data_IF_477728531077
#
_entry.id   IF_477728531077
#
_cell.length_a   1.000
_cell.length_b   1.000
_cell.length_c   1.000
_cell.angle_alpha   90.00
_cell.angle_beta   90.00
_cell.angle_gamma   90.00
#
_symmetry.space_group_name_H-M   'P 1'
#
loop_
_entity.id
_entity.type
_entity.pdbx_description
1 polymer ?
#
# COMPACT_ATOMS: atom_id res chain seq x y z
N UNK A 1 -26.82 -15.01 -14.42
CA UNK A 1 -26.07 -14.28 -13.67
C UNK A 1 -25.28 -14.12 -13.60
N UNK A 2 -24.55 -12.84 -14.07
CA UNK A 2 -22.64 -12.77 -14.29
C UNK A 2 -22.26 -12.56 -12.80
N UNK A 3 -21.40 -13.17 -12.16
CA UNK A 3 -21.19 -12.93 -11.02
C UNK A 3 -20.31 -11.74 -11.07
N UNK A 4 -20.94 -10.92 -9.68
CA UNK A 4 -19.85 -9.36 -9.69
C UNK A 4 -18.78 -9.44 -9.97
N UNK A 5 -18.01 -8.49 -10.85
CA UNK A 5 -16.33 -8.45 -11.33
C UNK A 5 -16.18 -8.41 -10.10
N UNK A 6 -14.59 -9.03 -9.80
CA UNK A 6 -13.85 -8.64 -8.71
C UNK A 6 -13.32 -7.57 -8.68
N UNK A 7 -13.24 -6.53 -7.89
CA UNK A 7 -12.51 -4.94 -8.15
C UNK A 7 -10.94 -4.87 -8.22
N UNK A 8 -10.46 -5.97 -8.06
CA UNK A 8 -9.05 -6.09 -8.75
C UNK A 8 -9.11 -6.69 -10.26
N UNK A 9 -9.93 -6.90 -11.19
CA UNK A 9 -10.58 -7.08 -12.20
C UNK A 9 -10.79 -6.12 -12.89
N UNK A 10 -11.76 -5.55 -12.47
CA UNK A 10 -12.49 -4.59 -13.05
C UNK A 10 -11.54 -3.07 -13.13
N UNK A 11 -10.11 -3.11 -12.68
CA UNK A 11 -9.08 -1.83 -11.95
C UNK A 11 -8.32 -2.40 -13.64
N UNK A 12 -7.93 -3.99 -14.04
CA UNK A 12 -7.02 -4.15 -14.70
C UNK A 12 -7.65 -3.54 -15.86
N UNK A 13 -8.87 -4.08 -16.27
CA UNK A 13 -9.77 -4.13 -16.70
C UNK A 13 -9.52 -2.52 -17.81
N UNK A 14 -10.11 -1.44 -16.67
CA UNK A 14 -10.28 -0.04 -16.75
C UNK A 14 -8.73 0.33 -17.42
N UNK A 15 -7.72 0.08 -16.64
CA UNK A 15 -6.49 0.90 -16.90
C UNK A 15 -5.97 -0.03 -18.60
N UNK A 16 -6.73 -0.76 -18.89
CA UNK A 16 -6.23 -1.54 -20.18
C UNK A 16 -7.17 -0.51 -20.89
N UNK A 17 -8.54 -0.29 -21.17
CA UNK A 17 -9.28 0.06 -21.73
C UNK A 17 -8.83 1.78 -21.98
N UNK A 18 -8.08 2.40 -20.82
CA UNK A 18 -8.08 3.79 -20.53
C UNK A 18 -6.84 3.88 -21.93
N UNK A 19 -5.58 3.10 -21.59
CA UNK A 19 -4.41 2.71 -22.62
C UNK A 19 -4.85 2.56 -23.95
N UNK A 20 -5.66 2.20 -24.38
CA UNK A 20 -5.93 1.47 -26.06
C UNK A 20 -6.99 3.02 -26.23
N UNK A 21 -6.58 3.55 -25.10
CA UNK A 21 -8.02 5.09 -25.54
C UNK A 21 -6.70 6.07 -26.25
N UNK A 22 -5.80 6.08 -26.13
CA UNK A 22 -4.53 7.02 -26.04
C UNK A 22 -3.80 6.56 -27.65
N UNK A 23 -3.68 7.70 -28.25
CA UNK A 23 -2.62 8.03 -29.18
C UNK A 23 -1.54 7.11 -29.29
N UNK A 24 -1.26 6.13 -30.03
CA UNK A 24 0.44 5.49 -29.39
C UNK A 24 1.55 6.23 -29.43
N UNK A 25 1.45 7.37 -30.08
CA UNK A 25 2.53 8.09 -30.07
C UNK A 25 3.05 9.53 -28.40
N UNK A 26 1.47 9.32 -28.04
CA UNK A 26 1.73 10.01 -27.04
C UNK A 26 1.19 9.49 -25.59
N UNK A 27 1.08 7.89 -25.92
CA UNK A 27 1.31 6.88 -24.70
C UNK A 27 2.94 6.41 -24.86
N UNK A 28 3.79 6.36 -25.72
CA UNK A 28 5.03 6.08 -25.77
C UNK A 28 5.65 7.79 -25.07
N UNK A 29 5.52 8.57 -25.53
CA UNK A 29 6.06 9.75 -25.26
C UNK A 29 6.56 10.31 -23.85
N UNK A 30 4.99 10.01 -23.01
CA UNK A 30 4.55 9.76 -21.83
C UNK A 30 5.01 9.09 -20.73
N UNK A 31 4.97 8.03 -21.54
CA UNK A 31 5.92 6.46 -20.38
C UNK A 31 7.38 6.76 -20.56
N UNK A 32 7.97 7.37 -21.20
CA UNK A 32 9.81 7.54 -21.47
C UNK A 32 9.48 8.48 -20.58
N UNK A 33 8.74 9.55 -20.11
CA UNK A 33 8.86 10.44 -19.41
C UNK A 33 9.02 10.17 -18.18
N UNK A 34 7.78 9.24 -17.80
CA UNK A 34 8.12 8.34 -17.00
C UNK A 34 8.90 7.78 -16.17
N UNK A 35 9.59 7.03 -17.09
CA UNK A 35 10.86 6.13 -16.90
C UNK A 35 11.57 7.01 -16.49
N UNK A 36 12.21 8.05 -17.71
CA UNK A 36 13.21 9.09 -17.23
C UNK A 36 12.75 9.72 -15.53
N UNK A 37 11.94 10.01 -15.34
CA UNK A 37 11.60 10.99 -14.11
C UNK A 37 12.37 9.69 -12.86
N UNK A 38 11.79 8.80 -12.68
CA UNK A 38 12.19 7.30 -11.64
C UNK A 38 13.14 6.77 -11.63
N UNK A 39 14.11 7.17 -12.79
CA UNK A 39 15.52 6.70 -12.83
C UNK A 39 16.50 7.74 -12.79
N UNK A 40 15.92 8.99 -13.03
CA UNK A 40 16.85 9.66 -12.23
C UNK A 40 16.87 10.97 -10.76
N UNK A 41 17.81 11.03 -10.41
CA UNK A 41 17.21 11.84 -9.07
C UNK A 41 16.90 13.77 -9.37
N UNK A 42 16.15 13.87 -10.10
CA UNK A 42 15.74 14.93 -11.20
C UNK A 42 14.53 15.13 -10.11
N UNK A 43 15.22 16.53 -9.45
CA UNK A 43 14.12 17.53 -8.66
C UNK A 43 13.12 17.50 -8.95
N UNK A 44 11.74 17.43 -8.76
CA UNK A 44 10.29 17.29 -9.10
C UNK A 44 9.83 19.19 -9.07
N UNK A 45 10.59 20.01 -9.80
CA UNK A 45 9.85 21.46 -9.76
C UNK A 45 8.83 21.30 -11.20
N UNK A 46 8.61 20.62 -11.93
CA UNK A 46 7.62 20.53 -12.82
C UNK A 46 6.60 19.47 -12.64
N UNK A 47 5.19 19.82 -12.60
CA UNK A 47 4.33 18.78 -12.05
C UNK A 47 4.20 18.14 -12.98
N UNK A 48 4.25 16.63 -12.79
CA UNK A 48 4.01 15.67 -13.25
C UNK A 48 3.60 15.03 -14.38
N UNK A 49 2.15 15.23 -13.74
CA UNK A 49 0.76 15.52 -14.23
C UNK A 49 0.28 16.37 -14.74
N UNK A 50 0.52 16.68 -16.39
CA UNK A 50 -0.01 18.02 -17.03
C UNK A 50 -0.87 18.14 -18.13
N UNK A 51 -1.16 16.26 -18.52
CA UNK A 51 -2.12 16.41 -19.35
C UNK A 51 -2.76 15.16 -18.94
N UNK A 52 -4.17 14.83 -19.92
CA UNK A 52 -4.74 13.32 -19.89
C UNK A 52 -3.75 12.30 -20.14
N UNK A 53 -2.39 12.43 -20.77
CA UNK A 53 -1.96 11.81 -21.18
C UNK A 53 -1.20 10.92 -20.29
N UNK A 54 -0.47 11.89 -19.59
CA UNK A 54 0.97 11.95 -18.49
C UNK A 54 0.28 11.53 -17.65
N UNK A 55 -1.05 11.68 -16.93
CA UNK A 55 -1.83 10.93 -15.91
C UNK A 55 -2.66 9.72 -16.48
N UNK A 56 -2.85 9.02 -17.32
CA UNK A 56 -3.29 7.33 -17.66
C UNK A 56 -2.17 7.15 -18.04
N UNK A 57 -0.93 7.58 -18.36
CA UNK A 57 0.52 6.37 -18.37
C UNK A 57 0.55 6.32 -16.75
N UNK A 58 0.93 7.39 -15.85
CA UNK A 58 1.27 7.17 -14.77
C UNK A 58 0.39 5.89 -14.19
N UNK A 59 -1.25 6.24 -14.21
CA UNK A 59 -1.94 5.40 -13.79
C UNK A 59 -1.69 3.95 -13.97
N UNK A 60 -1.42 3.57 -15.56
CA UNK A 60 -1.55 2.50 -15.93
C UNK A 60 -0.15 1.92 -15.16
N UNK A 61 0.80 2.94 -15.20
CA UNK A 61 1.99 2.52 -14.55
C UNK A 61 2.09 2.00 -13.12
N UNK A 62 2.07 2.87 -12.52
CA UNK A 62 1.88 2.93 -10.85
C UNK A 62 0.49 2.43 -10.00
N UNK A 63 -0.49 2.73 -10.53
CA UNK A 63 -1.21 2.20 -9.60
C UNK A 63 -1.85 0.51 -9.84
N UNK A 64 -1.33 -0.10 -10.22
CA UNK A 64 -1.19 -1.50 -10.03
C UNK A 64 -0.64 -2.25 -9.03
N UNK A 65 0.37 -1.76 -9.12
CA UNK A 65 1.69 -1.70 -8.36
C UNK A 65 1.28 -0.84 -6.34
N UNK A 66 0.60 0.15 -6.51
CA UNK A 66 0.11 0.50 -5.34
C UNK A 66 -1.43 0.13 -4.83
N UNK A 67 -2.15 -0.20 -5.65
CA UNK A 67 -2.89 -0.91 -5.68
C UNK A 67 -2.52 -2.27 -4.74
N UNK A 68 -1.46 -3.28 -5.41
CA UNK A 68 -1.27 -4.58 -4.71
C UNK A 68 -0.65 -4.50 -3.50
N UNK A 69 0.45 -3.16 -3.21
CA UNK A 69 0.96 -3.09 -1.86
C UNK A 69 -0.23 -2.80 -1.11
N UNK A 70 -1.05 -1.92 -1.12
CA UNK A 70 -2.13 -1.32 -0.38
C UNK A 70 -2.81 -2.91 0.29
N UNK A 71 -3.41 -3.09 -0.98
CA UNK A 71 -4.17 -4.67 -0.83
C UNK A 71 -3.58 -5.87 0.44
N UNK A 72 -2.48 -5.85 0.33
CA UNK A 72 -1.44 -6.73 0.47
C UNK A 72 -1.45 -5.90 2.57
N UNK A 73 -1.66 -4.55 3.04
CA UNK A 73 -1.12 -4.03 4.12
C UNK A 73 -3.33 -4.06 4.54
N UNK A 74 -3.93 -4.01 3.94
CA UNK A 74 -5.14 -3.70 4.39
C UNK A 74 -6.19 -5.48 4.37
N UNK A 75 -5.68 -6.79 3.40
CA UNK A 75 -5.60 -7.86 4.26
C UNK A 75 -4.92 -8.51 5.28
N UNK A 76 -3.68 -7.97 5.74
CA UNK A 76 -3.24 -8.41 6.94
C UNK A 76 -3.43 -7.17 8.07
N UNK A 77 -4.28 -6.61 7.66
CA UNK A 77 -5.21 -5.54 8.63
C UNK A 77 -6.27 -6.54 9.34
N UNK A 78 -7.30 -6.52 8.20
CA UNK A 78 -8.66 -7.27 7.97
C UNK A 78 -8.03 -8.48 8.91
N UNK A 79 -7.04 -9.33 9.06
CA UNK A 79 -6.91 -10.79 9.67
C UNK A 79 -6.55 -10.20 10.98
N UNK A 80 -5.77 -9.03 11.56
CA UNK A 80 -5.28 -8.21 12.40
C UNK A 80 -6.99 -8.09 13.74
N UNK A 81 -7.92 -7.78 12.75
CA UNK A 81 -9.39 -6.84 13.60
C UNK A 81 -10.20 -7.93 12.68
N UNK A 82 -10.57 -9.51 13.20
CA UNK A 82 -11.44 -10.31 12.66
C UNK A 82 -12.88 -9.69 12.56
N UNK A 83 -13.68 -9.92 11.51
CA UNK A 83 -15.27 -9.19 11.50
C UNK A 83 -15.57 -7.90 11.25
N UNK A 84 -14.10 -6.69 11.48
CA UNK A 84 -14.20 -5.22 11.31
C UNK A 84 -14.17 -5.03 9.79
N UNK A 85 -15.38 -3.95 9.52
CA UNK A 85 -15.88 -3.54 8.22
C UNK A 85 -15.56 -2.13 8.12
N UNK A 86 -14.94 -1.09 7.77
CA UNK A 86 -15.26 0.10 7.98
C UNK A 86 -16.01 1.13 7.21
N UNK A 87 -16.68 1.98 8.24
CA UNK A 87 -18.12 2.17 7.82
C UNK A 87 -18.40 3.17 6.87
N UNK A 88 -16.54 3.98 6.41
CA UNK A 88 -16.29 5.47 6.23
C UNK A 88 -14.84 5.33 5.52
N UNK A 89 -14.30 6.02 4.86
CA UNK A 89 -13.16 5.75 4.11
C UNK A 89 -12.50 7.21 3.97
N UNK A 90 -11.57 7.76 4.37
CA UNK A 90 -10.78 8.75 3.52
C UNK A 90 -9.21 8.15 3.11
N UNK A 91 -8.80 8.94 1.67
CA UNK A 91 -7.85 8.76 1.50
C UNK A 91 -6.91 9.67 1.05
N UNK A 92 -6.08 9.81 1.65
CA UNK A 92 -5.10 11.04 1.40
C UNK A 92 -4.03 11.05 0.64
N UNK A 93 -3.96 11.87 -0.13
CA UNK A 93 -2.76 11.66 -1.61
C UNK A 93 -2.79 10.65 -2.11
N UNK A 94 -4.25 10.24 -2.58
CA UNK A 94 -5.46 9.33 -2.96
C UNK A 94 -4.79 9.17 -4.54
N UNK A 95 -4.62 10.39 -5.54
CA UNK A 95 -4.40 10.75 -6.76
C UNK A 95 -5.62 9.83 -7.40
N UNK A 96 -5.48 8.85 -8.03
CA UNK A 96 -5.94 8.31 -8.80
C UNK A 96 -6.96 6.99 -7.78
N UNK A 97 -7.32 6.68 -6.95
CA UNK A 97 -7.67 6.40 -6.16
C UNK A 97 -7.15 4.75 -5.81
N UNK A 98 -6.14 4.52 -5.84
CA UNK A 98 -5.43 3.26 -6.11
C UNK A 98 -5.97 2.92 -4.46
N UNK A 99 -5.52 2.90 -3.77
CA UNK A 99 -6.05 2.17 -2.11
C UNK A 99 -7.57 2.28 -1.78
N UNK A 100 -8.40 3.30 -2.44
CA UNK A 100 -9.93 3.42 -2.87
C UNK A 100 -10.17 1.96 -3.14
N UNK A 101 -9.69 1.62 -4.11
CA UNK A 101 -9.96 0.39 -5.10
C UNK A 101 -9.49 -1.01 -3.75
N UNK A 102 -8.51 -1.12 -3.79
CA UNK A 102 -8.08 -1.83 -2.41
C UNK A 102 -8.94 -2.02 -1.26
N UNK A 103 -9.45 -0.89 -0.96
CA UNK A 103 -10.41 -1.03 0.64
C UNK A 103 -11.80 -1.80 -0.16
N UNK A 104 -12.26 -1.36 -1.83
CA UNK A 104 -13.29 -2.35 -1.75
C UNK A 104 -13.25 -3.65 -2.41
N UNK A 105 -11.97 -4.40 -2.60
CA UNK A 105 -11.41 -5.29 -2.20
C UNK A 105 -11.22 -6.49 -1.49
N UNK A 106 -10.90 -5.64 -0.56
CA UNK A 106 -10.76 -6.10 0.87
C UNK A 106 -12.27 -6.05 1.81
N UNK A 107 -13.10 -5.73 1.47
CA UNK A 107 -14.47 -5.78 2.37
C UNK A 107 -15.28 -4.86 1.43
N UNK A 108 -15.93 -5.93 0.77
CA UNK A 108 -17.19 -5.25 -0.19
C UNK A 108 -18.13 -4.62 0.68
N UNK A 109 -19.02 -4.15 -0.26
CA UNK A 109 -20.36 -3.07 0.32
C UNK A 109 -20.03 -1.68 -0.13
N UNK A 110 -20.97 -1.03 -0.15
CA UNK A 110 -20.75 0.50 -0.47
C UNK A 110 -20.59 1.43 1.25
N UNK A 111 -19.46 2.80 0.83
CA UNK A 111 -19.26 3.39 1.99
C UNK A 111 -18.95 4.76 1.22
N UNK A 112 -19.33 5.62 2.09
CA UNK A 112 -18.99 7.31 2.30
C UNK A 112 -17.39 6.93 1.54
N UNK A 113 -16.89 7.61 1.03
CA UNK A 113 -15.71 7.53 0.24
C UNK A 113 -14.98 8.80 0.02
N UNK A 114 -14.06 9.52 0.62
CA UNK A 114 -13.53 10.68 -0.17
C UNK A 114 -12.19 10.36 -0.25
N UNK A 115 -11.78 10.68 -1.46
CA UNK A 115 -10.09 10.82 -1.56
C UNK A 115 -9.56 12.62 -1.99
N UNK A 116 -8.72 13.02 -0.79
CA UNK A 116 -8.18 14.10 -1.57
C UNK A 116 -6.22 14.16 -2.18
N UNK A 117 -6.35 14.97 -3.07
CA UNK A 117 -5.03 15.13 -3.40
C UNK A 117 -4.90 16.73 -4.21
N UNK A 118 -3.79 17.19 -4.17
CA UNK A 118 -3.52 18.20 -4.96
C UNK A 118 -3.57 18.54 -6.56
N UNK A 119 -3.69 16.87 -6.89
CA UNK A 119 -3.36 17.05 -8.38
C UNK A 119 -4.59 16.97 -8.61
N UNK A 120 -5.63 18.07 -9.50
CA UNK A 120 -6.74 17.85 -10.10
C UNK A 120 -6.72 16.56 -11.23
N UNK A 121 -5.87 17.01 -12.31
CA UNK A 121 -5.81 15.53 -13.47
C UNK A 121 -6.29 14.54 -12.56
N UNK A 122 -5.22 13.92 -11.63
CA UNK A 122 -5.05 12.77 -11.10
C UNK A 122 -6.46 12.21 -10.48
N UNK A 123 -7.49 13.25 -9.76
CA UNK A 123 -8.66 12.88 -8.98
C UNK A 123 -9.48 12.91 -10.10
N UNK A 124 -9.86 13.61 -11.00
CA UNK A 124 -10.56 13.72 -12.05
C UNK A 124 -10.37 12.16 -13.33
N UNK A 125 -8.96 11.75 -13.31
CA UNK A 125 -9.12 10.58 -14.10
C UNK A 125 -9.69 9.11 -12.96
N UNK A 126 -9.34 9.33 -11.59
CA UNK A 126 -9.41 8.05 -10.24
C UNK A 126 -11.03 8.60 -10.45
N UNK A 127 -12.00 9.65 -10.58
CA UNK A 127 -13.11 9.10 -10.68
C UNK A 127 -13.80 8.78 -12.08
N UNK A 128 -13.29 8.77 -13.06
CA UNK A 128 -13.88 8.24 -14.24
C UNK A 128 -13.30 6.75 -13.99
N UNK A 129 -12.03 6.32 -13.70
CA UNK A 129 -11.83 4.76 -13.48
C UNK A 129 -12.67 4.41 -12.25
N UNK A 130 -13.14 4.73 -11.07
CA UNK A 130 -14.29 4.54 -10.44
C UNK A 130 -15.86 4.64 -10.95
N UNK A 131 -16.00 5.12 -11.96
CA UNK A 131 -17.03 4.50 -12.32
C UNK A 131 -17.44 3.00 -12.61
N UNK A 132 -16.39 2.71 -12.85
CA UNK A 132 -16.60 0.86 -13.38
C UNK A 132 -16.22 0.10 -12.12
N UNK A 133 -16.53 0.69 -10.99
CA UNK A 133 -16.67 -0.13 -9.60
C UNK A 133 -18.41 0.81 -8.92
N UNK A 134 -19.29 -0.39 -8.93
CA UNK A 134 -20.19 0.25 -7.71
C UNK A 134 -20.24 0.97 -6.71
N UNK A 135 -19.29 0.06 -6.02
CA UNK A 135 -18.86 0.64 -4.50
C UNK A 135 -18.33 1.61 -4.10
N UNK A 136 -17.69 2.37 -5.23
CA UNK A 136 -17.03 3.71 -5.61
C UNK A 136 -18.47 4.66 -6.28
N UNK A 137 -19.44 4.61 -6.91
CA UNK A 137 -20.26 5.38 -7.29
C UNK A 137 -20.35 6.66 -6.40
N UNK A 138 -20.07 6.59 -4.82
CA UNK A 138 -20.59 7.74 -4.11
C UNK A 138 -19.52 8.65 -3.59
N UNK A 139 -18.52 8.03 -4.66
CA UNK A 139 -16.50 8.47 -3.71
C UNK A 139 -16.81 9.92 -4.60
N UNK A 140 -16.12 10.45 -3.36
CA UNK A 140 -16.04 12.31 -3.32
C UNK A 140 -14.45 12.49 -3.38
N UNK A 141 -13.88 12.89 -4.61
CA UNK A 141 -12.71 13.49 -4.98
C UNK A 141 -12.92 14.86 -5.02
N UNK A 142 -11.90 15.16 -4.29
CA UNK A 142 -11.76 16.63 -3.34
C UNK A 142 -10.44 16.98 -3.30
N UNK A 143 -9.81 18.68 -4.25
CA UNK A 143 -8.74 19.13 -4.16
C UNK A 143 -8.48 19.22 -2.77
N UNK A 144 -7.18 18.98 -2.35
CA UNK A 144 -6.62 19.76 -1.01
C UNK A 144 -5.08 20.10 -1.17
N UNK A 145 -4.60 20.80 -0.14
CA UNK A 145 -3.18 20.32 -0.02
C UNK A 145 -2.82 20.15 1.38
N UNK A 146 -2.23 19.22 1.16
CA UNK A 146 -1.57 17.89 2.09
C UNK A 146 -0.98 18.78 3.14
N UNK A 147 -0.80 18.67 4.63
CA UNK A 147 0.20 19.36 5.23
C UNK A 147 -0.94 20.25 6.42
N UNK A 148 -0.24 21.09 7.36
CA UNK A 148 -0.59 21.71 8.73
C UNK A 148 -1.73 22.69 7.72
N UNK A 149 -2.69 22.10 9.31
CA UNK A 149 -4.02 22.93 8.37
C UNK A 149 -5.20 21.93 7.83
N UNK A 150 -4.59 20.66 7.28
CA UNK A 150 -5.19 19.38 6.52
C UNK A 150 -6.15 19.29 7.85
N UNK A 151 -8.07 19.87 7.41
CA UNK A 151 -8.92 19.08 8.33
C UNK A 151 -9.89 17.69 8.14
N UNK A 152 -9.71 16.86 8.86
CA UNK A 152 -10.52 15.87 8.32
C UNK A 152 -11.79 15.82 9.12
N UNK A 153 -13.01 15.31 8.72
CA UNK A 153 -13.86 14.86 9.90
C UNK A 153 -13.48 13.30 9.63
N UNK A 154 -14.25 12.90 10.87
CA UNK A 154 -14.24 11.97 11.52
C UNK A 154 -14.58 10.68 10.60
N UNK A 155 -13.53 9.38 10.61
CA UNK A 155 -13.27 8.81 9.82
C UNK A 155 -13.35 7.07 10.45
N UNK A 156 -13.88 5.99 10.06
CA UNK A 156 -13.71 4.95 10.33
C UNK A 156 -12.18 4.32 9.86
N UNK A 157 -11.96 4.55 8.91
CA UNK A 157 -10.46 4.09 7.63
C UNK A 157 -9.87 5.27 7.03
N UNK A 158 -8.68 5.39 7.40
CA UNK A 158 -7.57 6.63 6.83
C UNK A 158 -6.70 5.72 6.06
N UNK A 159 -6.51 6.17 4.92
CA UNK A 159 -5.20 5.50 4.28
C UNK A 159 -4.13 6.49 3.59
N UNK A 160 -2.92 6.35 3.98
CA UNK A 160 -2.42 6.94 3.13
C UNK A 160 -1.08 6.33 2.14
N UNK A 161 -1.05 6.64 1.24
CA UNK A 161 -0.02 5.98 0.88
C UNK A 161 0.98 6.56 -0.58
N UNK A 162 1.94 6.37 -0.56
CA UNK A 162 3.51 6.92 -1.20
C UNK A 162 3.18 8.49 -1.40
N UNK A 163 2.92 8.92 -0.37
CA UNK A 163 3.05 10.59 -0.13
C UNK A 163 3.47 11.00 0.49
N UNK A 164 4.31 10.56 1.43
CA UNK A 164 4.98 10.97 2.51
C UNK A 164 5.98 11.50 2.01
N UNK A 165 6.74 11.22 1.07
CA UNK A 165 7.68 11.03 0.23
C UNK A 165 7.69 12.43 -0.26
N UNK A 166 6.75 12.95 -0.78
CA UNK A 166 6.43 13.57 -1.69
C UNK A 166 6.32 15.39 -0.49
N UNK A 167 6.27 15.25 1.00
CA UNK A 167 6.22 15.96 1.95
C UNK A 167 7.22 16.69 2.91
N UNK A 168 7.21 17.58 3.56
CA UNK A 168 8.55 18.46 4.27
C UNK A 168 8.19 17.01 5.39
N UNK A 169 9.04 17.14 6.42
CA UNK A 169 8.82 16.43 7.55
C UNK A 169 8.20 17.38 8.31
N UNK A 170 8.07 18.59 8.75
CA UNK A 170 6.72 19.32 9.14
C UNK A 170 5.06 18.66 8.52
N UNK A 171 5.25 18.63 7.38
CA UNK A 171 3.72 18.45 6.54
C UNK A 171 3.32 16.55 7.11
N UNK A 172 4.62 15.83 6.94
CA UNK A 172 4.71 14.58 7.26
C UNK A 172 3.53 14.60 8.57
N UNK A 173 4.39 15.03 9.55
CA UNK A 173 4.14 15.40 11.41
C UNK A 173 2.54 15.15 11.27
N UNK A 174 2.42 16.50 10.54
CA UNK A 174 1.25 17.45 10.93
C UNK A 174 -0.02 16.08 10.25
N UNK A 175 0.42 15.40 8.85
CA UNK A 175 -0.53 14.53 8.17
C UNK A 175 -0.88 13.53 9.18
N UNK A 176 0.11 12.81 9.75
CA UNK A 176 0.32 11.55 10.84
C UNK A 176 -0.77 12.27 11.94
N UNK A 177 -0.44 13.14 12.33
CA UNK A 177 -1.24 13.89 13.70
C UNK A 177 -2.78 14.08 13.48
N UNK A 178 -3.25 14.60 12.12
CA UNK A 178 -3.97 14.96 11.90
C UNK A 178 -4.97 13.56 11.82
N UNK A 179 -4.57 12.90 10.62
CA UNK A 179 -4.95 11.18 10.89
C UNK A 179 -4.85 10.61 11.77
N UNK A 180 -4.57 10.74 13.18
CA UNK A 180 -4.11 9.95 14.18
C UNK A 180 -5.88 10.65 14.94
N UNK A 181 -5.90 12.24 15.02
CA UNK A 181 -7.09 12.91 15.72
C UNK A 181 -8.29 12.16 15.02
N UNK A 182 -8.71 12.17 13.61
CA UNK A 182 -9.98 11.56 13.15
C UNK A 182 -10.31 10.52 12.47
N UNK A 183 -8.80 9.65 12.77
CA UNK A 183 -9.47 7.82 12.31
C UNK A 183 -9.71 6.86 13.01
N UNK A 184 -10.58 6.15 13.08
CA UNK A 184 -10.49 5.01 14.09
C UNK A 184 -9.26 3.39 13.80
N UNK A 185 -8.87 3.77 12.60
CA UNK A 185 -7.66 3.11 11.61
C UNK A 185 -7.13 4.03 10.84
N UNK A 186 -5.84 3.64 11.15
CA UNK A 186 -4.90 4.77 10.14
C UNK A 186 -4.08 2.82 9.40
N UNK A 187 -3.70 3.40 7.95
CA UNK A 187 -3.22 2.43 7.14
C UNK A 187 -2.21 3.35 6.22
N UNK A 188 -0.85 3.03 6.89
CA UNK A 188 0.44 4.04 6.03
C UNK A 188 0.98 3.14 5.12
N UNK A 189 1.25 3.21 3.71
CA UNK A 189 2.11 2.51 2.67
C UNK A 189 2.97 3.79 1.84
N UNK A 190 4.07 3.09 2.29
CA UNK A 190 5.69 4.26 0.96
C UNK A 190 6.93 2.87 0.43
N UNK A 191 7.38 3.27 0.15
CA UNK A 191 8.21 2.51 -1.41
C UNK A 191 8.76 1.71 -0.23
N UNK A 192 9.48 0.48 -0.27
CA UNK A 192 10.03 -0.73 0.47
C UNK A 192 12.12 -0.48 0.18
N UNK A 193 12.46 0.78 0.88
CA UNK A 193 13.52 1.48 0.38
C UNK A 193 13.80 2.05 1.92
N UNK A 194 15.25 2.24 2.12
CA UNK A 194 15.42 2.74 3.33
C UNK A 194 14.69 4.28 3.99
N UNK A 195 14.47 4.81 3.16
CA UNK A 195 13.53 6.21 3.32
C UNK A 195 12.16 5.91 3.90
N UNK A 196 11.67 5.39 2.72
CA UNK A 196 10.52 5.07 3.06
C UNK A 196 9.91 3.89 4.30
N UNK A 197 10.61 3.38 4.69
CA UNK A 197 11.36 2.52 5.97
C UNK A 197 11.13 3.68 7.05
N UNK A 198 12.13 4.34 7.05
CA UNK A 198 12.31 5.35 8.25
C UNK A 198 11.03 6.51 7.82
N UNK A 199 10.25 6.75 7.11
CA UNK A 199 8.79 7.05 6.87
C UNK A 199 7.85 6.90 7.77
N UNK A 200 7.74 5.35 7.11
CA UNK A 200 6.69 4.56 7.78
C UNK A 200 7.12 4.52 9.40
N UNK A 201 8.37 4.15 10.24
CA UNK A 201 8.73 3.78 11.69
C UNK A 201 7.83 5.26 12.21
N UNK A 202 9.09 6.53 11.48
CA UNK A 202 8.19 7.63 12.01
C UNK A 202 6.88 7.92 12.42
N UNK A 203 6.12 7.60 11.60
CA UNK A 203 4.28 7.38 11.30
C UNK A 203 3.65 6.47 12.26
N UNK A 204 4.52 5.62 12.54
CA UNK A 204 3.97 4.02 13.14
C UNK A 204 4.14 5.12 14.65
N UNK A 205 5.30 5.63 15.32
CA UNK A 205 5.47 6.02 16.47
C UNK A 205 4.60 7.03 16.63
N UNK A 206 4.17 8.12 15.93
CA UNK A 206 3.41 9.14 16.11
C UNK A 206 1.69 8.59 17.01
N UNK A 207 1.30 7.32 15.58
CA UNK A 207 0.64 6.79 16.42
C UNK A 207 -0.32 6.06 17.15
N UNK A 208 1.06 5.37 17.57
CA UNK A 208 1.47 4.56 18.87
C UNK A 208 1.15 5.48 20.14
N UNK A 209 2.25 6.75 20.33
CA UNK A 209 1.92 8.04 21.05
C UNK A 209 0.82 8.02 21.24
N UNK A 210 -0.44 8.55 19.71
CA UNK A 210 -1.70 9.18 19.86
C UNK A 210 -2.63 7.69 20.91
N UNK A 211 -2.53 6.92 21.06
CA UNK A 211 -3.06 6.30 21.50
C UNK A 211 -3.49 4.74 20.50
N UNK A 212 -2.64 4.66 19.67
CA UNK A 212 -2.94 4.01 18.86
C UNK A 212 -2.66 2.04 19.12
N UNK A 213 -2.65 1.22 18.65
CA UNK A 213 -2.15 -0.15 18.47
C UNK A 213 -1.63 -0.43 17.26
N UNK A 214 -0.77 -1.07 16.97
CA UNK A 214 -0.07 -1.82 16.05
C UNK A 214 -0.66 -2.94 15.22
N UNK A 215 -1.57 -3.01 14.04
CA UNK A 215 -2.16 -4.34 14.16
C UNK A 215 -1.60 -5.11 13.17
N UNK A 216 -0.84 -4.76 12.13
CA UNK A 216 0.02 -5.41 11.08
C UNK A 216 0.88 -3.97 10.80
N UNK A 217 2.01 -4.42 9.83
CA UNK A 217 3.31 -5.98 10.63
C UNK A 217 3.35 -6.28 11.10
N UNK A 218 3.63 -5.65 12.28
CA UNK A 218 4.78 -5.51 13.50
C UNK A 218 3.66 -6.51 14.50
N UNK A 219 4.42 -7.18 15.63
CA UNK A 219 3.50 -7.86 15.99
C UNK A 219 3.26 -7.31 17.49
N UNK A 220 3.79 -6.46 17.63
CA UNK A 220 4.08 -5.53 18.86
C UNK A 220 3.91 -3.71 18.40
N UNK A 221 3.55 -2.89 19.58
CA UNK A 221 3.84 -1.64 19.46
C UNK A 221 4.56 -1.36 19.87
N UNK A 222 5.72 -1.72 20.94
CA UNK A 222 7.21 -1.05 21.27
C UNK A 222 7.71 -0.43 19.98
N UNK A 223 9.24 0.19 20.83
CA UNK A 223 10.01 0.36 19.89
C UNK A 223 10.37 -0.88 18.62
N UNK A 224 10.47 -0.43 17.06
CA UNK A 224 11.02 -1.63 16.59
C UNK A 224 12.41 -1.65 16.79
N UNK A 225 12.23 -3.04 16.47
CA UNK A 225 14.12 -3.35 16.81
C UNK A 225 15.25 -3.27 16.02
N UNK A 226 14.75 -2.75 14.51
CA UNK A 226 15.38 -2.41 13.58
C UNK A 226 16.44 -1.84 14.14
N UNK A 227 17.69 -1.56 14.68
CA UNK A 227 18.43 -0.50 14.16
C UNK A 227 18.53 0.64 13.28
N UNK A 228 18.09 1.79 13.58
CA UNK A 228 18.28 3.21 12.68
C UNK A 228 19.25 2.89 11.97
N UNK A 229 19.60 2.59 10.54
CA UNK A 229 20.84 2.78 9.72
C UNK A 229 20.83 1.46 9.15
N UNK A 230 21.19 0.51 9.91
CA UNK A 230 21.67 -0.59 9.69
C UNK A 230 20.99 -1.82 8.60
N UNK A 231 19.37 -1.58 8.82
CA UNK A 231 18.70 -2.37 8.12
C UNK A 231 17.49 -1.55 7.83
N UNK A 232 16.28 -2.18 6.91
CA UNK A 232 15.15 -1.74 7.20
C UNK A 232 14.06 -2.74 6.79
N UNK A 233 12.81 -2.36 7.30
CA UNK A 233 11.55 -3.63 7.29
C UNK A 233 10.63 -3.05 5.67
N UNK A 234 10.76 -3.80 5.08
CA UNK A 234 9.67 -4.04 3.96
C UNK A 234 9.25 -5.18 3.56
N UNK A 235 8.38 -5.37 2.45
CA UNK A 235 7.69 -6.55 1.88
C UNK A 235 7.64 -6.16 0.20
N UNK A 236 6.93 -7.29 -0.10
CA UNK A 236 6.95 -7.45 -1.75
C UNK A 236 5.42 -7.99 -2.05
N UNK A 237 4.58 -7.35 -2.67
CA UNK A 237 3.56 -7.63 -3.27
C UNK A 237 4.05 -7.89 -4.93
N UNK A 238 3.39 -8.46 -5.40
CA UNK A 238 3.29 -9.36 -7.05
C UNK A 238 2.42 -8.55 -7.69
N UNK A 239 3.33 -7.81 -8.44
CA UNK A 239 1.93 -6.99 -9.60
C UNK A 239 2.24 -7.65 -11.01
N UNK A 240 0.65 -8.08 -11.60
CA UNK A 240 1.14 -8.56 -13.12
C UNK A 240 1.39 -7.39 -13.90
N UNK A 241 2.39 -7.82 -14.93
CA UNK A 241 2.33 -6.64 -15.87
C UNK A 241 1.38 -6.70 -17.08
N UNK A 242 0.65 -5.87 -17.48
CA UNK A 242 -0.24 -5.41 -18.89
C UNK A 242 0.61 -5.80 -19.50
N UNK A 243 0.06 -6.07 -21.21
CA UNK A 243 1.26 -5.96 -22.34
C UNK A 243 1.82 -4.22 -22.50
N UNK A 244 1.48 -3.32 -22.29
CA UNK A 244 1.77 -2.34 -22.16
C UNK A 244 3.23 -1.94 -20.98
N UNK A 245 2.83 -2.26 -19.73
CA UNK A 245 3.93 -2.90 -18.72
C UNK A 245 5.62 -3.43 -19.19
N UNK A 246 4.83 -4.40 -19.86
CA UNK A 246 6.30 -5.62 -20.95
C UNK A 246 6.84 -4.70 -22.05
N UNK A 247 6.27 -3.69 -22.58
CA UNK A 247 6.58 -2.56 -23.62
C UNK A 247 7.73 -1.47 -23.38
N UNK A 248 6.93 -1.05 -21.93
CA UNK A 248 7.52 -0.06 -20.98
C UNK A 248 8.99 -0.15 -20.50
N UNK A 249 8.99 -1.71 -19.76
CA UNK A 249 10.14 -1.75 -18.94
C UNK A 249 11.07 -2.29 -19.17
N UNK A 250 10.58 -3.30 -20.29
CA UNK A 250 11.98 -4.40 -21.24
C UNK A 250 12.20 -5.43 -20.67
N UNK A 251 10.83 -5.80 -19.75
CA UNK A 251 11.14 -7.11 -19.04
C UNK A 251 10.31 -7.88 -19.39
N UNK A 252 11.21 -9.34 -19.86
CA UNK A 252 10.52 -10.58 -20.35
C UNK A 252 9.65 -11.04 -19.39
N UNK A 253 9.46 -11.19 -18.15
CA UNK A 253 8.48 -11.63 -17.31
C UNK A 253 6.94 -10.73 -17.07
N UNK A 254 6.23 -11.82 -16.39
CA UNK A 254 4.67 -11.22 -17.09
C UNK A 254 4.18 -10.97 -15.79
N UNK A 255 5.26 -10.79 -14.13
CA UNK A 255 5.36 -9.79 -13.38
C UNK A 255 6.42 -9.23 -12.64
N UNK A 256 5.92 -7.92 -11.58
CA UNK A 256 7.05 -7.65 -10.84
C UNK A 256 6.66 -6.99 -9.33
N UNK A 257 7.61 -7.82 -8.46
CA UNK A 257 7.35 -7.59 -7.06
C UNK A 257 7.98 -6.12 -6.79
N UNK A 258 6.52 -5.17 -6.62
CA UNK A 258 6.76 -4.00 -5.92
C UNK A 258 7.17 -4.00 -4.52
N UNK A 259 8.08 -3.18 -4.00
CA UNK A 259 8.50 -3.51 -2.43
C UNK A 259 7.97 -2.15 -1.93
N UNK A 260 7.54 -2.46 -0.90
CA UNK A 260 6.99 -1.65 -0.02
C UNK A 260 7.10 -1.65 1.09
N UNK A 261 6.65 -0.58 2.28
CA UNK A 261 6.94 -0.72 3.76
C UNK A 261 5.43 -0.22 4.27
N UNK A 262 5.08 -0.77 5.59
CA UNK A 262 3.87 0.44 5.54
C UNK A 262 3.14 -0.05 7.02
N UNK A 263 2.28 0.13 8.20
CA UNK A 263 1.72 0.31 9.19
C UNK A 263 0.11 -0.05 9.53
N UNK A 264 -0.43 -0.48 9.74
CA UNK A 264 -1.76 -0.46 9.93
C UNK A 264 -1.81 -0.57 11.53
N UNK A 265 -2.11 0.68 11.74
CA UNK A 265 -2.65 1.40 13.35
C UNK A 265 -4.01 1.26 13.62
N UNK A 266 -4.81 0.67 15.02
CA UNK A 266 -6.17 1.24 14.87
C UNK A 266 -6.42 1.38 16.39
N UNK A 267 -6.87 1.93 17.06
CA UNK A 267 -8.03 1.99 18.13
C UNK A 267 -9.19 0.87 18.75
N UNK A 268 -9.18 0.32 17.65
CA UNK A 268 -10.01 -1.33 17.89
C UNK A 268 -9.49 -2.48 18.69
N UNK A 269 -10.48 -2.90 19.55
CA UNK A 269 -9.60 -4.78 19.48
C UNK A 269 -8.80 -5.43 18.07
N UNK A 270 -7.56 -5.49 18.59
CA UNK A 270 -6.67 -6.20 17.79
C UNK A 270 -5.87 -7.07 17.94
N UNK A 271 -5.79 -8.40 16.86
CA UNK A 271 -5.02 -9.43 17.06
C UNK A 271 -3.60 -9.72 16.02
N UNK A 272 -2.58 -8.66 16.38
CA UNK A 272 -1.47 -8.91 15.36
C UNK A 272 -1.18 -10.79 15.23
N UNK A 273 0.13 -10.92 14.36
CA UNK A 273 0.59 -12.05 14.58
C UNK A 273 1.09 -12.46 15.75
N UNK A 274 1.61 -13.79 16.18
CA UNK A 274 2.70 -13.52 16.86
C UNK A 274 4.19 -13.56 17.02
N UNK A 275 4.51 -13.82 15.27
CA UNK A 275 5.53 -12.89 14.88
C UNK A 275 4.89 -13.05 13.17
N UNK A 276 5.96 -12.11 12.46
CA UNK A 276 5.93 -11.33 11.06
C UNK A 276 6.97 -11.70 10.56
N UNK A 277 6.93 -12.59 9.53
CA UNK A 277 8.07 -13.36 8.58
C UNK A 277 8.90 -11.50 8.10
N UNK A 278 10.18 -11.37 8.38
CA UNK A 278 10.56 -9.82 8.02
C UNK A 278 11.52 -9.64 6.38
N UNK A 279 12.11 -10.92 6.17
CA UNK A 279 12.84 -11.77 5.05
C UNK A 279 12.01 -12.59 4.59
N UNK A 280 12.57 -13.35 3.45
CA UNK A 280 12.40 -14.08 2.26
C UNK A 280 12.84 -15.30 3.05
N UNK A 281 12.20 -16.54 3.36
CA UNK A 281 12.47 -17.35 3.91
C UNK A 281 13.51 -18.16 2.95
N UNK A 282 14.92 -18.82 3.55
CA UNK A 282 15.85 -19.39 2.90
C UNK A 282 15.58 -20.78 3.22
N UNK A 283 15.00 -21.19 2.19
CA UNK A 283 14.83 -22.77 2.07
C UNK A 283 15.99 -23.79 1.82
N UNK A 284 16.33 -24.41 2.53
CA UNK A 284 17.99 -25.60 2.41
C UNK A 284 17.42 -27.00 2.52
N UNK A 285 17.96 -27.65 1.84
CA UNK A 285 17.63 -29.36 2.15
C UNK A 285 17.50 -29.32 3.71
N UNK A 286 16.17 -29.91 3.62
CA UNK A 286 16.18 -30.33 5.16
C UNK A 286 15.56 -29.40 6.14
N UNK A 287 15.73 -28.01 6.28
CA UNK A 287 15.42 -26.98 7.22
C UNK A 287 14.78 -25.46 6.35
N UNK A 288 14.29 -25.04 6.86
CA UNK A 288 13.73 -23.18 6.41
C UNK A 288 14.48 -22.44 7.86
N UNK A 289 14.80 -21.25 7.26
CA UNK A 289 15.37 -20.26 8.17
C UNK A 289 14.52 -19.21 7.61
N UNK A 290 13.69 -18.92 9.28
CA UNK A 290 12.77 -17.93 8.85
C UNK A 290 13.60 -16.63 9.93
N UNK A 291 13.64 -15.44 9.23
CA UNK A 291 13.77 -14.24 10.17
C UNK A 291 12.46 -13.40 10.68
N UNK A 292 12.60 -13.60 11.53
CA UNK A 292 11.20 -13.45 12.39
C UNK A 292 10.97 -12.10 13.23
N UNK A 293 10.07 -11.21 13.47
CA UNK A 293 10.16 -9.83 14.40
C UNK A 293 8.69 -10.62 15.03
N UNK A 294 9.41 -10.50 16.64
CA UNK A 294 8.31 -11.50 17.31
C UNK A 294 7.79 -10.41 18.52
N UNK A 295 6.69 -10.87 19.47
CA UNK A 295 5.96 -9.88 20.08
C UNK A 295 6.43 -9.80 21.64
N UNK A 296 8.10 -10.19 21.45
CA UNK A 296 8.71 -10.38 22.80
C UNK A 296 9.81 -8.60 22.44
N UNK A 297 9.23 -7.95 21.19
CA UNK A 297 10.16 -6.87 20.38
C UNK A 297 11.91 -7.82 20.67
N UNK A 298 11.78 -8.45 19.83
CA UNK A 298 13.45 -8.87 19.16
C UNK A 298 12.68 -9.42 17.57
N UNK A 299 13.80 -9.90 16.78
CA UNK A 299 14.40 -9.77 15.57
C UNK A 299 15.49 -11.44 15.83
N UNK A 300 14.44 -12.13 15.45
CA UNK A 300 15.75 -13.90 15.55
C UNK A 300 15.33 -14.41 14.62
N UNK A 301 16.24 -15.39 13.84
CA UNK A 301 16.59 -16.13 13.16
C UNK A 301 16.54 -17.84 13.65
N UNK A 302 15.23 -18.20 12.95
CA UNK A 302 14.63 -19.82 13.55
C UNK A 302 14.41 -20.85 12.69
N UNK A 303 15.01 -21.45 12.79
CA UNK A 303 15.08 -22.72 12.06
C UNK A 303 14.11 -23.98 11.89
N UNK A 304 13.30 -24.16 11.41
CA UNK A 304 12.32 -24.84 11.16
C UNK A 304 12.85 -26.20 10.67
N UNK A 305 13.11 -27.59 10.98
CA UNK A 305 13.17 -28.45 10.85
C UNK A 305 12.27 -29.89 10.01
N UNK A 306 12.75 -30.91 9.31
CA UNK A 306 12.31 -32.01 9.05
C UNK A 306 11.44 -32.77 10.20
N UNK A 307 12.27 -32.66 11.36
CA UNK A 307 11.39 -33.43 12.82
C UNK A 307 10.24 -32.15 13.11
N UNK A 308 10.53 -31.35 12.74
CA UNK A 308 8.89 -29.89 13.12
C UNK A 308 7.65 -30.92 12.33
N UNK A 309 7.60 -31.83 11.52
CA UNK A 309 6.85 -32.45 10.68
C UNK A 309 5.41 -31.26 10.02
N UNK A 310 4.42 -31.11 10.13
CA UNK A 310 3.51 -30.35 9.70
C UNK A 310 3.89 -28.35 9.93
N UNK A 311 4.92 -28.48 10.93
CA UNK A 311 5.32 -26.59 10.84
C UNK A 311 6.50 -26.58 9.67
N UNK A 312 7.56 -28.22 9.55
CA UNK A 312 8.03 -27.71 8.34
C UNK A 312 7.51 -27.06 7.10
N UNK A 313 6.51 -28.01 6.48
CA UNK A 313 5.34 -28.27 5.48
C UNK A 313 5.14 -26.56 5.39
N UNK A 314 4.68 -25.97 6.60
CA UNK A 314 4.20 -24.80 6.85
C UNK A 314 5.18 -23.86 6.14
N UNK A 315 6.51 -23.97 6.87
CA UNK A 315 7.47 -23.25 6.62
C UNK A 315 7.90 -23.02 5.42
N UNK A 316 7.87 -24.01 4.34
CA UNK A 316 8.51 -24.37 3.11
C UNK A 316 7.54 -22.87 2.43
N UNK A 317 5.90 -23.28 2.91
CA UNK A 317 4.97 -23.00 1.92
C UNK A 317 4.59 -20.59 2.35
N UNK A 318 5.59 -20.61 3.45
CA UNK A 318 5.50 -19.30 4.37
C UNK A 318 6.34 -18.28 3.39
N UNK A 319 5.24 -17.06 2.77
CA UNK A 319 5.82 -15.84 2.44
C UNK A 319 6.43 -15.07 3.14
N UNK A 320 7.52 -14.14 2.60
CA UNK A 320 8.07 -12.82 2.99
C UNK A 320 6.58 -12.21 4.07
N UNK A 321 6.52 -11.98 4.60
CA UNK A 321 5.17 -11.06 5.55
C UNK A 321 4.49 -12.03 6.10
N UNK A 322 4.38 -13.29 5.82
CA UNK A 322 3.35 -13.77 6.80
C UNK A 322 3.13 -13.92 7.84
N UNK A 323 2.44 -13.69 8.44
CA UNK A 323 2.10 -14.27 9.76
C UNK A 323 2.80 -15.52 10.39
N UNK A 324 3.42 -15.98 11.44
CA UNK A 324 3.91 -17.05 12.17
C UNK A 324 3.42 -17.43 13.45
N UNK A 325 3.24 -18.68 14.11
CA UNK A 325 3.17 -19.59 12.84
C UNK A 325 2.12 -19.33 12.38
N UNK A 326 1.53 -19.84 10.86
CA UNK A 326 0.10 -20.12 10.50
C UNK A 326 -1.13 -20.03 11.73
N UNK A 327 -1.92 -19.42 11.56
CA UNK A 327 -2.96 -19.73 12.18
C UNK A 327 -3.68 -20.71 11.64
#
# INVERSE_FOLDING_TARGET
MNDPVQPAEALRRSLAELLDGLPPTQAAGAVDRLIATYRGDTPTHAPILRDRADVAAYAAYRMPATFEAVRSALAAFADAVPGWVPGSHVDVGGGTGAATWAVTDTWAGKRPVTVLDWAEPALALGRELAAANPALAGARWQRARIGAGLDLEPVDLLTVSYVLNELTEADRAALVDAAAGAARSVVIVEAGTPAGYARVIEARDRLVRAGFRVAAPCPHSAACPIVPGSDWCHFAARVGRSSLHRRVKGGSLAYEDEKFSYVAATRLPAEPADARVVRRPQIRKGQVLLDLCERDEALRRTTVTKRHGDLYRAARDTDWGAAWPPR
#
